data_IF_322460268663
#
_entry.id   IF_322460268663
#
_cell.length_a   1.000
_cell.length_b   1.000
_cell.length_c   1.000
_cell.angle_alpha   90.00
_cell.angle_beta   90.00
_cell.angle_gamma   90.00
#
_symmetry.space_group_name_H-M   'P 1'
#
loop_
_entity.id
_entity.type
_entity.pdbx_description
1 polymer ?
#
# COMPACT_ATOMS: atom_id res chain seq x y z
N UNK A 1 9.06 25.85 -19.76
CA UNK A 1 8.52 25.17 -20.10
C UNK A 1 10.21 24.03 -20.33
N UNK A 2 10.43 23.73 -19.13
CA UNK A 2 11.56 23.00 -18.66
C UNK A 2 11.02 21.62 -18.38
N UNK A 3 11.39 20.84 -19.63
CA UNK A 3 11.37 19.07 -19.27
C UNK A 3 12.54 18.88 -18.63
N UNK A 4 11.96 18.60 -17.24
CA UNK A 4 12.51 18.34 -16.19
C UNK A 4 13.41 16.51 -16.61
N UNK A 5 14.90 16.48 -16.77
CA UNK A 5 15.41 15.20 -17.40
C UNK A 5 15.74 14.49 -16.08
N UNK A 6 14.47 13.76 -15.97
CA UNK A 6 14.31 12.98 -14.79
C UNK A 6 14.39 11.53 -15.45
N UNK A 7 14.97 10.91 -14.25
CA UNK A 7 15.45 9.10 -14.73
C UNK A 7 13.99 8.71 -15.58
N UNK A 8 12.48 9.08 -14.53
CA UNK A 8 11.41 8.39 -15.33
C UNK A 8 11.42 8.84 -16.64
N UNK A 9 11.55 10.16 -17.01
CA UNK A 9 11.38 10.41 -18.58
C UNK A 9 12.31 10.08 -20.00
N UNK A 10 13.72 9.88 -19.03
CA UNK A 10 14.29 8.61 -19.51
C UNK A 10 13.97 7.13 -20.00
N UNK A 11 13.45 6.28 -19.24
CA UNK A 11 12.81 4.78 -18.96
C UNK A 11 11.83 4.94 -19.81
N UNK A 12 10.53 5.98 -20.27
CA UNK A 12 9.56 6.28 -20.58
C UNK A 12 9.95 6.51 -22.17
N UNK A 13 11.05 7.50 -22.41
CA UNK A 13 11.62 7.06 -23.84
C UNK A 13 12.14 5.99 -24.50
N UNK A 14 12.92 5.21 -23.39
CA UNK A 14 13.88 3.59 -23.35
C UNK A 14 12.25 2.91 -23.80
N UNK A 15 11.11 2.59 -23.15
CA UNK A 15 10.06 2.07 -23.26
C UNK A 15 9.45 1.82 -24.47
N UNK A 16 9.77 3.08 -25.20
CA UNK A 16 9.05 3.19 -26.64
C UNK A 16 9.95 2.14 -27.63
N UNK A 17 11.16 2.05 -27.73
CA UNK A 17 12.15 0.98 -28.15
C UNK A 17 11.81 -0.26 -27.61
N UNK A 18 11.02 -0.97 -27.02
CA UNK A 18 11.11 -2.03 -26.35
C UNK A 18 10.14 -3.27 -27.30
N UNK A 19 10.91 -4.23 -27.64
CA UNK A 19 9.81 -5.75 -28.15
C UNK A 19 8.22 -5.42 -27.70
N UNK A 20 7.62 -5.85 -28.72
CA UNK A 20 6.34 -6.26 -28.08
C UNK A 20 6.68 -7.65 -27.64
N UNK A 21 5.13 -7.70 -26.55
CA UNK A 21 5.57 -9.05 -26.11
C UNK A 21 5.15 -10.18 -26.67
N UNK A 22 4.81 -10.63 -27.97
CA UNK A 22 4.69 -11.42 -28.55
C UNK A 22 5.86 -12.25 -28.99
N UNK A 23 6.30 -13.84 -28.80
CA UNK A 23 7.61 -14.19 -29.23
C UNK A 23 8.08 -14.72 -27.64
N UNK A 24 8.11 -14.03 -26.63
CA UNK A 24 8.64 -14.11 -25.27
C UNK A 24 8.25 -14.76 -24.75
N UNK A 25 9.05 -15.77 -23.64
CA UNK A 25 8.09 -16.86 -22.81
C UNK A 25 7.42 -16.21 -21.46
N UNK A 26 6.74 -17.32 -21.34
CA UNK A 26 5.53 -16.40 -20.44
C UNK A 26 6.03 -16.43 -19.06
N UNK A 27 7.27 -16.93 -18.62
CA UNK A 27 8.08 -16.09 -17.35
C UNK A 27 9.97 -16.26 -18.23
N UNK A 28 10.35 -15.52 -17.58
CA UNK A 28 11.87 -15.09 -17.34
C UNK A 28 12.47 -15.17 -16.14
N UNK A 29 13.82 -15.88 -16.01
CA UNK A 29 14.69 -15.81 -14.83
C UNK A 29 15.29 -14.50 -14.43
N UNK A 30 15.47 -13.69 -13.36
CA UNK A 30 16.10 -12.43 -12.70
C UNK A 30 17.37 -13.05 -12.52
N UNK A 31 18.54 -13.13 -13.48
CA UNK A 31 19.64 -12.82 -13.13
C UNK A 31 20.32 -14.21 -12.17
N UNK A 32 21.34 -14.47 -11.68
CA UNK A 32 21.68 -14.99 -10.98
C UNK A 32 20.33 -15.23 -9.97
N UNK A 33 19.65 -14.68 -9.50
CA UNK A 33 18.37 -15.19 -8.35
C UNK A 33 17.51 -15.95 -9.09
N UNK A 34 17.00 -17.10 -7.77
CA UNK A 34 15.59 -18.01 -8.05
C UNK A 34 14.60 -16.78 -8.34
N UNK A 35 14.57 -15.94 -8.68
CA UNK A 35 13.46 -15.36 -9.11
C UNK A 35 12.96 -14.79 -10.47
N UNK A 36 11.69 -15.27 -10.54
CA UNK A 36 11.59 -15.04 -12.01
C UNK A 36 10.28 -14.08 -11.93
N UNK A 37 9.93 -12.96 -13.34
CA UNK A 37 8.90 -12.40 -13.50
C UNK A 37 8.65 -13.00 -14.62
N UNK A 38 7.01 -12.94 -14.48
CA UNK A 38 6.30 -13.56 -15.55
C UNK A 38 4.76 -13.00 -15.83
N UNK A 39 4.20 -13.52 -16.54
CA UNK A 39 2.48 -13.55 -16.85
C UNK A 39 1.68 -14.15 -15.98
N UNK A 40 0.38 -14.11 -16.36
CA UNK A 40 -0.81 -15.09 -15.30
C UNK A 40 -0.80 -16.30 -16.02
N UNK A 41 -0.62 -17.02 -17.22
CA UNK A 41 0.01 -17.65 -17.98
C UNK A 41 0.81 -18.88 -17.21
N UNK A 42 2.26 -18.44 -16.43
CA UNK A 42 2.74 -19.23 -16.35
C UNK A 42 2.88 -19.38 -14.71
N UNK A 43 2.06 -18.47 -13.69
CA UNK A 43 1.40 -19.18 -12.96
C UNK A 43 0.73 -20.52 -12.85
N UNK A 44 -0.40 -20.53 -14.63
CA UNK A 44 -1.48 -21.53 -14.21
C UNK A 44 -0.44 -22.90 -15.00
N UNK A 45 0.87 -22.63 -15.33
CA UNK A 45 1.68 -24.13 -15.91
C UNK A 45 2.28 -24.66 -14.66
N UNK A 46 1.50 -25.94 -14.78
CA UNK A 46 2.46 -26.75 -13.25
C UNK A 46 3.90 -27.41 -13.94
N UNK A 47 3.83 -27.15 -14.71
CA UNK A 47 4.76 -27.97 -15.72
C UNK A 47 6.22 -27.05 -15.49
N UNK A 48 5.94 -25.73 -15.37
CA UNK A 48 6.61 -24.34 -15.29
C UNK A 48 7.36 -24.61 -14.10
N UNK A 49 5.97 -24.33 -12.86
CA UNK A 49 6.45 -24.42 -11.62
C UNK A 49 7.14 -25.14 -11.42
N UNK A 50 7.14 -26.84 -11.28
CA UNK A 50 7.96 -27.68 -10.91
C UNK A 50 9.40 -27.57 -11.63
N UNK A 51 9.52 -27.54 -13.22
CA UNK A 51 10.68 -27.37 -13.52
C UNK A 51 11.69 -26.35 -12.75
N UNK A 52 10.96 -25.20 -12.40
CA UNK A 52 11.70 -24.38 -11.56
C UNK A 52 11.68 -24.39 -10.19
N UNK A 53 10.82 -25.41 -9.48
CA UNK A 53 10.94 -25.24 -8.37
C UNK A 53 10.62 -24.54 -7.59
N UNK A 54 9.60 -23.85 -8.30
CA UNK A 54 8.55 -22.48 -7.46
C UNK A 54 7.81 -23.07 -6.36
N UNK A 55 8.17 -22.47 -5.25
CA UNK A 55 7.03 -22.85 -3.87
C UNK A 55 6.56 -21.22 -3.56
N UNK A 56 6.55 -20.10 -4.49
CA UNK A 56 6.24 -19.02 -3.96
C UNK A 56 5.94 -18.07 -5.03
N UNK A 57 4.52 -17.50 -4.86
CA UNK A 57 3.88 -16.53 -5.75
C UNK A 57 3.38 -15.11 -5.39
N UNK A 58 4.08 -14.15 -6.05
CA UNK A 58 3.68 -13.03 -5.73
C UNK A 58 2.49 -12.38 -7.15
N UNK A 59 1.63 -12.40 -6.68
CA UNK A 59 0.30 -12.28 -7.75
C UNK A 59 -0.13 -10.87 -7.78
N UNK A 60 -0.23 -10.40 -8.94
CA UNK A 60 -0.65 -8.34 -8.90
C UNK A 60 -2.07 -8.48 -9.65
N UNK A 61 -2.99 -7.95 -9.57
CA UNK A 61 -4.39 -7.95 -10.23
C UNK A 61 -4.89 -8.86 -10.54
N UNK A 62 -4.66 -10.31 -10.27
CA UNK A 62 -5.17 -11.07 -11.17
C UNK A 62 -5.83 -12.73 -10.31
N UNK A 63 -5.86 -12.32 -8.59
CA UNK A 63 -6.03 -13.56 -7.44
C UNK A 63 -5.03 -14.33 -7.43
N UNK A 64 -5.13 -15.76 -7.03
CA UNK A 64 -4.54 -16.82 -7.18
C UNK A 64 -4.84 -17.82 -8.34
N UNK A 65 -4.16 -18.01 -9.23
CA UNK A 65 -3.83 -18.64 -10.34
C UNK A 65 -3.17 -19.78 -10.37
N UNK A 66 -2.31 -20.29 -9.10
CA UNK A 66 -1.58 -21.13 -9.18
C UNK A 66 -1.90 -22.51 -8.85
N UNK A 67 -1.10 -23.35 -10.50
CA UNK A 67 -2.03 -24.44 -10.50
C UNK A 67 -1.42 -25.71 -9.95
N UNK A 68 -0.62 -25.28 -8.57
CA UNK A 68 0.02 -26.22 -7.91
C UNK A 68 -0.05 -25.75 -6.69
N UNK A 69 0.17 -26.77 -5.19
CA UNK A 69 0.15 -25.82 -4.13
C UNK A 69 1.84 -24.80 -3.89
N UNK A 70 1.31 -23.41 -3.86
CA UNK A 70 2.20 -22.81 -3.51
C UNK A 70 2.13 -21.53 -2.20
N UNK A 71 2.70 -20.81 -1.43
CA UNK A 71 2.87 -19.87 -1.22
C UNK A 71 2.20 -18.67 -1.91
N UNK A 72 1.48 -17.99 -0.84
CA UNK A 72 0.82 -17.28 -2.29
C UNK A 72 0.19 -15.66 -1.53
N UNK A 73 1.62 -14.62 -2.30
CA UNK A 73 0.59 -13.29 -1.79
C UNK A 73 0.25 -12.75 -2.63
N UNK A 74 -0.89 -12.44 -2.31
CA UNK A 74 -2.09 -11.26 -3.36
C UNK A 74 -1.90 -10.24 -3.22
N UNK A 75 -2.08 -9.07 -3.95
CA UNK A 75 -2.02 -7.97 -4.18
C UNK A 75 -3.19 -7.11 -5.07
N UNK A 76 -3.98 -6.63 -4.72
CA UNK A 76 -5.49 -6.69 -5.79
C UNK A 76 -4.86 -5.12 -6.11
N UNK A 77 -4.39 -5.02 -6.98
CA UNK A 77 -3.84 -3.53 -8.28
C UNK A 77 -4.05 -3.67 -8.74
N UNK A 78 -4.62 -2.63 -9.72
CA UNK A 78 -4.81 -2.46 -11.40
C UNK A 78 -3.67 -1.68 -11.79
N UNK A 79 -3.14 -1.75 -13.24
CA UNK A 79 -2.11 -1.18 -14.09
C UNK A 79 -2.49 0.59 -14.29
N UNK A 80 -2.85 0.98 -13.65
CA UNK A 80 -3.18 2.44 -13.79
C UNK A 80 -2.26 3.30 -12.84
N UNK A 81 -1.86 4.50 -13.45
CA UNK A 81 -0.82 5.60 -13.37
C UNK A 81 -1.06 6.36 -11.80
N UNK A 82 -2.31 6.11 -11.38
CA UNK A 82 -2.97 6.97 -9.68
C UNK A 82 -2.96 5.65 -9.11
N UNK A 83 -3.08 4.47 -9.49
CA UNK A 83 -2.81 3.28 -8.23
C UNK A 83 -1.53 3.65 -7.40
N UNK A 84 -1.59 3.02 -6.23
CA UNK A 84 -0.64 3.44 -5.27
C UNK A 84 0.64 1.59 -5.00
N UNK A 85 1.20 1.59 -5.91
CA UNK A 85 1.97 -0.01 -5.55
C UNK A 85 3.22 0.29 -4.72
N UNK A 86 3.52 1.23 -4.70
CA UNK A 86 4.46 1.49 -3.36
C UNK A 86 4.25 0.92 -2.10
N UNK A 87 3.23 1.67 -1.61
CA UNK A 87 2.49 1.40 -0.42
C UNK A 87 2.49 -0.62 -0.11
N UNK A 88 2.51 -1.22 -1.22
CA UNK A 88 2.84 -2.89 -1.15
C UNK A 88 4.70 -3.10 -0.83
N UNK A 89 5.15 -2.48 -1.74
CA UNK A 89 7.10 -2.82 -1.40
C UNK A 89 7.28 -3.71 -0.38
N UNK A 90 7.27 -3.00 0.95
CA UNK A 90 7.53 -4.03 2.08
C UNK A 90 6.97 -5.04 2.18
N UNK A 91 5.33 -5.22 2.00
CA UNK A 91 5.41 -6.92 2.19
C UNK A 91 5.48 -7.57 1.02
N UNK A 92 5.58 -7.15 -0.51
CA UNK A 92 6.10 -8.02 -1.32
C UNK A 92 7.15 -8.32 -0.94
N UNK A 93 9.00 -7.32 -0.36
CA UNK A 93 9.84 -7.50 -0.65
C UNK A 93 10.17 -8.81 0.41
N UNK A 94 9.60 -8.35 1.65
CA UNK A 94 10.03 -9.84 2.56
C UNK A 94 9.26 -10.76 2.30
N UNK A 95 8.31 -10.93 1.75
CA UNK A 95 7.63 -12.19 0.59
C UNK A 95 8.83 -12.86 0.09
N UNK A 96 9.59 -12.09 -0.40
CA UNK A 96 9.93 -13.08 -1.37
C UNK A 96 11.54 -13.30 -0.99
N UNK A 97 11.98 -12.05 0.09
CA UNK A 97 13.09 -11.88 1.19
C UNK A 97 13.11 -13.18 1.91
N UNK A 98 11.80 -13.95 2.05
CA UNK A 98 11.84 -15.05 3.48
C UNK A 98 11.93 -15.99 2.33
N UNK A 99 11.17 -16.87 1.26
CA UNK A 99 11.60 -17.82 0.26
C UNK A 99 12.85 -17.74 -0.61
N UNK A 100 13.30 -16.87 -0.48
CA UNK A 100 14.63 -16.61 -1.36
C UNK A 100 15.79 -17.00 -0.47
N UNK A 101 16.15 -16.20 0.59
CA UNK A 101 16.70 -17.26 1.61
C UNK A 101 16.76 -18.47 2.48
N UNK A 102 15.52 -19.41 1.85
CA UNK A 102 15.66 -20.75 2.54
C UNK A 102 15.70 -21.29 0.59
N UNK A 103 15.84 -20.79 0.06
CA UNK A 103 16.89 -21.47 -1.47
C UNK A 103 15.61 -21.82 -1.90
N UNK A 104 14.17 -21.15 -1.85
CA UNK A 104 13.09 -21.13 -2.54
C UNK A 104 12.87 -20.55 -3.92
N UNK A 105 12.57 -20.65 -5.12
CA UNK A 105 12.54 -19.96 -5.91
C UNK A 105 10.85 -19.61 -6.09
N UNK A 106 10.84 -18.53 -6.49
CA UNK A 106 9.86 -17.32 -6.13
C UNK A 106 9.38 -17.07 -7.74
N UNK A 107 7.78 -16.68 -8.40
CA UNK A 107 7.22 -16.06 -9.64
C UNK A 107 6.46 -14.67 -9.25
N UNK A 108 6.83 -13.90 -9.54
CA UNK A 108 6.51 -12.71 -9.26
C UNK A 108 5.50 -12.41 -10.93
N UNK A 109 4.04 -12.26 -10.32
CA UNK A 109 3.10 -12.27 -12.09
C UNK A 109 2.05 -10.99 -12.27
N UNK A 110 1.56 -10.43 -13.25
CA UNK A 110 0.51 -9.92 -13.39
C UNK A 110 0.07 -10.39 -14.34
N UNK A 111 -0.76 -9.85 -14.92
CA UNK A 111 -1.25 -10.22 -16.45
C UNK A 111 -0.82 -10.71 -17.37
N UNK A 112 0.08 -9.98 -17.47
CA UNK A 112 1.26 -9.80 -19.01
C UNK A 112 2.60 -9.96 -19.00
N UNK A 113 3.07 -9.68 -17.19
CA UNK A 113 4.34 -9.74 -16.81
C UNK A 113 4.90 -8.12 -17.54
N UNK A 114 4.58 -7.45 -17.76
CA UNK A 114 5.40 -5.91 -17.91
C UNK A 114 5.23 -4.89 -17.22
N UNK A 115 4.65 -4.98 -16.71
CA UNK A 115 4.31 -3.45 -15.33
C UNK A 115 4.09 -3.73 -14.12
N UNK A 116 3.28 -4.13 -13.73
CA UNK A 116 3.24 -4.26 -11.75
C UNK A 116 4.16 -5.09 -11.68
N UNK A 117 4.37 -6.70 -12.27
CA UNK A 117 5.03 -7.80 -11.51
C UNK A 117 7.04 -7.27 -11.76
N UNK A 118 6.75 -6.40 -13.30
CA UNK A 118 7.90 -5.66 -13.15
C UNK A 118 8.80 -4.50 -12.46
N UNK A 119 7.62 -4.20 -11.69
CA UNK A 119 7.57 -2.87 -11.02
C UNK A 119 8.34 -3.35 -9.43
N UNK A 120 7.93 -4.51 -8.93
CA UNK A 120 7.81 -5.15 -7.67
C UNK A 120 9.32 -5.83 -8.28
N UNK A 121 9.67 -6.10 -9.37
CA UNK A 121 11.02 -7.22 -9.42
C UNK A 121 12.10 -6.05 -9.27
N UNK A 122 11.57 -4.54 -9.72
CA UNK A 122 13.00 -3.65 -9.91
C UNK A 122 12.81 -3.17 -8.00
N UNK A 123 12.15 -2.77 -7.38
CA UNK A 123 11.76 -3.20 -6.21
C UNK A 123 12.37 -3.55 -5.50
N UNK A 124 12.29 -4.69 -5.65
CA UNK A 124 13.07 -5.78 -4.82
C UNK A 124 14.70 -6.00 -4.96
N UNK A 125 14.95 -5.73 -6.36
CA UNK A 125 16.17 -5.57 -6.90
C UNK A 125 17.07 -4.68 -6.24
N UNK A 126 16.40 -3.25 -5.88
CA UNK A 126 16.70 -1.84 -5.61
C UNK A 126 17.02 -2.05 -4.28
N UNK A 127 16.46 -2.52 -3.24
CA UNK A 127 16.06 -3.35 -1.95
C UNK A 127 17.32 -4.02 -1.44
N UNK A 128 17.30 -5.18 -2.33
CA UNK A 128 18.37 -6.20 -2.23
C UNK A 128 19.54 -6.41 -2.30
N UNK A 129 19.83 -5.38 -3.22
CA UNK A 129 21.13 -5.40 -4.01
C UNK A 129 21.74 -3.55 -3.83
N UNK A 130 20.95 -3.03 -2.91
CA UNK A 130 21.06 -1.57 -3.23
C UNK A 130 21.13 -0.34 -4.45
N UNK A 131 20.70 -1.24 -4.88
CA UNK A 131 20.99 -0.64 -6.86
C UNK A 131 19.77 0.88 -6.76
N UNK A 132 20.49 1.58 -7.66
CA UNK A 132 19.73 2.71 -8.56
C UNK A 132 18.33 1.83 -9.24
N UNK A 133 17.44 2.93 -9.43
CA UNK A 133 16.15 2.48 -10.32
C UNK A 133 16.73 2.54 -11.75
N UNK A 134 17.96 3.06 -12.24
CA UNK A 134 18.13 2.80 -13.52
C UNK A 134 18.79 1.25 -13.21
N UNK A 135 19.98 0.84 -12.50
CA UNK A 135 20.64 -0.49 -12.90
C UNK A 135 19.58 -1.63 -12.44
N UNK A 136 18.97 -0.94 -11.08
CA UNK A 136 17.52 -2.18 -11.54
C UNK A 136 16.65 -2.61 -12.30
N UNK A 137 16.51 -1.39 -12.77
CA UNK A 137 15.96 -1.60 -14.42
C UNK A 137 16.22 -2.64 -15.44
N UNK A 138 17.47 -2.30 -15.61
CA UNK A 138 18.45 -2.87 -16.92
C UNK A 138 18.60 -4.49 -16.52
N UNK A 139 19.00 -4.70 -15.09
CA UNK A 139 18.41 -6.85 -14.84
C UNK A 139 17.04 -7.03 -15.01
N UNK A 140 16.55 -6.34 -14.87
CA UNK A 140 14.71 -6.51 -14.53
C UNK A 140 14.44 -6.73 -16.37
N UNK A 141 15.10 -5.93 -17.23
CA UNK A 141 14.78 -5.78 -18.54
C UNK A 141 15.58 -6.53 -19.29
N UNK A 142 16.76 -6.86 -18.82
CA UNK A 142 17.83 -8.30 -19.41
C UNK A 142 17.07 -9.25 -19.10
N UNK A 143 16.27 -9.81 -18.34
CA UNK A 143 15.76 -10.83 -18.24
C UNK A 143 14.54 -11.23 -18.83
N UNK A 144 13.77 -9.81 -19.53
CA UNK A 144 12.06 -9.86 -20.04
C UNK A 144 12.35 -8.60 -20.79
N UNK A 145 13.03 -8.36 -21.89
CA UNK A 145 13.44 -7.17 -22.74
C UNK A 145 11.62 -6.82 -23.00
N UNK A 146 10.72 -7.04 -23.12
CA UNK A 146 9.21 -6.68 -23.65
C UNK A 146 8.84 -5.82 -22.14
N UNK A 147 9.15 -5.68 -20.92
CA UNK A 147 8.98 -4.93 -19.68
C UNK A 147 8.62 -3.07 -20.12
N UNK A 148 7.16 -3.00 -19.92
CA UNK A 148 7.04 -2.25 -19.89
C UNK A 148 6.18 -1.60 -18.81
N UNK A 149 6.46 -0.62 -18.00
CA UNK A 149 6.17 -0.31 -16.54
C UNK A 149 5.47 1.54 -16.81
N UNK A 150 3.97 1.62 -16.30
CA UNK A 150 3.00 2.63 -16.56
C UNK A 150 4.17 3.60 -15.64
N UNK A 151 3.90 5.25 -16.09
CA UNK A 151 4.54 6.26 -15.59
C UNK A 151 4.63 6.37 -14.01
N UNK A 152 3.05 6.05 -13.74
CA UNK A 152 2.94 5.96 -12.21
C UNK A 152 3.41 5.37 -11.59
N UNK A 153 4.02 3.90 -11.79
CA UNK A 153 4.85 3.36 -11.03
C UNK A 153 6.46 3.41 -10.98
N UNK A 154 6.83 3.82 -12.34
CA UNK A 154 7.98 4.65 -12.52
C UNK A 154 8.02 5.91 -11.75
N UNK A 155 7.41 6.55 -11.39
CA UNK A 155 7.29 8.09 -10.06
C UNK A 155 7.89 7.07 -9.03
N UNK A 156 7.10 6.24 -8.89
CA UNK A 156 6.56 5.49 -7.36
C UNK A 156 7.86 4.86 -6.98
N UNK A 157 8.81 4.14 -8.11
CA UNK A 157 10.17 3.81 -7.82
C UNK A 157 10.96 4.79 -8.23
N UNK A 158 10.78 5.89 -8.44
CA UNK A 158 12.23 7.15 -8.21
C UNK A 158 11.80 7.41 -6.57
N UNK A 159 10.56 7.52 -6.20
CA UNK A 159 10.34 8.17 -5.21
C UNK A 159 11.06 7.32 -3.72
N UNK A 160 10.86 5.96 -4.38
CA UNK A 160 11.38 4.63 -3.72
C UNK A 160 13.08 4.73 -3.50
N UNK A 161 13.48 5.13 -4.66
CA UNK A 161 15.25 5.57 -4.41
C UNK A 161 15.56 6.82 -3.76
N UNK A 162 14.44 7.69 -3.41
CA UNK A 162 14.90 9.12 -2.77
C UNK A 162 14.44 8.51 -1.54
N UNK A 163 13.66 7.14 -1.11
CA UNK A 163 13.53 6.86 0.44
C UNK A 163 14.54 6.28 1.00
N UNK A 164 15.83 6.23 0.02
CA UNK A 164 16.61 5.10 0.33
C UNK A 164 16.30 3.58 -0.17
N UNK A 165 15.58 3.47 -1.22
CA UNK A 165 15.12 1.47 -0.93
C UNK A 165 14.63 1.28 0.20
N UNK A 166 14.35 2.16 1.29
CA UNK A 166 14.04 1.48 2.49
C UNK A 166 12.56 1.62 2.12
N UNK A 167 11.64 0.37 2.40
CA UNK A 167 9.90 0.05 2.25
C UNK A 167 9.18 0.31 3.27
N UNK A 168 9.99 0.95 4.36
CA UNK A 168 8.96 1.07 5.56
C UNK A 168 8.33 2.64 5.06
N UNK A 169 6.85 2.42 5.07
CA UNK A 169 5.95 3.64 4.72
C UNK A 169 6.11 4.90 5.71
N UNK A 170 6.57 4.43 7.21
CA UNK A 170 6.84 5.88 8.39
C UNK A 170 8.45 6.23 8.31
N UNK A 171 9.17 5.66 7.12
CA UNK A 171 10.35 6.58 7.18
C UNK A 171 10.77 8.07 8.12
N UNK A 172 11.72 8.35 8.09
CA UNK A 172 12.13 9.81 8.05
C UNK A 172 12.40 11.28 7.51
N UNK A 173 12.59 10.72 6.08
CA UNK A 173 12.89 11.39 5.05
C UNK A 173 11.90 12.10 4.08
N UNK A 174 12.48 13.39 3.86
CA UNK A 174 10.99 13.89 2.78
C UNK A 174 10.43 13.22 1.78
N UNK A 175 10.77 12.34 1.16
CA UNK A 175 10.26 11.01 0.38
C UNK A 175 9.25 10.38 0.97
N UNK A 176 9.06 10.29 2.40
CA UNK A 176 8.03 9.21 2.91
C UNK A 176 7.09 10.04 3.14
N UNK A 177 7.43 11.80 3.51
CA UNK A 177 6.03 12.19 3.50
C UNK A 177 5.77 12.46 2.56
N UNK A 178 6.07 12.79 0.86
CA UNK A 178 5.47 12.86 0.35
C UNK A 178 4.28 11.51 -0.07
N UNK A 179 5.26 9.86 0.11
CA UNK A 179 4.40 8.75 -0.18
C UNK A 179 3.12 9.05 0.98
N UNK A 180 3.04 9.31 2.27
CA UNK A 180 2.14 9.65 2.84
C UNK A 180 1.05 10.56 2.17
N UNK A 181 1.64 11.67 1.76
CA UNK A 181 0.85 12.69 1.49
C UNK A 181 -0.32 12.28 -0.05
N UNK A 182 0.58 11.29 -0.82
CA UNK A 182 0.10 10.62 -1.61
C UNK A 182 -1.24 9.35 -1.35
N UNK A 183 -0.27 8.87 -0.70
CA UNK A 183 -1.71 7.67 0.22
C UNK A 183 -2.85 8.55 1.03
N UNK A 184 -2.70 9.60 1.37
CA UNK A 184 -4.00 10.50 2.12
C UNK A 184 -4.68 11.34 0.87
N UNK A 185 -4.28 11.28 -0.28
CA UNK A 185 -5.24 12.15 -1.10
C UNK A 185 -5.71 10.87 -1.76
N UNK A 186 -5.06 9.16 -2.01
CA UNK A 186 -5.74 8.41 -2.52
C UNK A 186 -6.95 7.82 -2.12
N UNK A 187 -6.90 8.03 -0.83
CA UNK A 187 -7.99 7.32 0.42
C UNK A 187 -9.08 8.21 0.18
N UNK A 188 -8.97 10.12 0.35
CA UNK A 188 -9.40 10.76 0.04
C UNK A 188 -10.54 10.71 -0.97
N UNK A 189 -9.89 10.46 -2.34
CA UNK A 189 -10.94 10.06 -3.61
C UNK A 189 -11.44 8.69 -3.63
N UNK A 190 -10.90 7.25 -2.87
CA UNK A 190 -11.65 6.27 -2.66
C UNK A 190 -12.74 6.44 -1.50
N UNK A 191 -12.41 7.18 -0.69
CA UNK A 191 -13.37 7.64 0.46
C UNK A 191 -14.98 8.69 0.16
N UNK A 192 -15.21 8.69 -1.32
CA UNK A 192 -15.90 9.40 -1.70
C UNK A 192 -17.63 9.65 -0.93
N UNK A 193 -18.01 11.10 -1.07
CA UNK A 193 -19.31 10.88 -0.08
C UNK A 193 -19.87 9.83 -0.23
N UNK A 194 -19.77 8.74 -1.18
CA UNK A 194 -20.69 7.64 -1.81
C UNK A 194 -20.38 6.58 -0.81
N UNK A 195 -19.31 6.08 -0.15
CA UNK A 195 -18.87 5.38 0.07
C UNK A 195 -19.00 5.71 1.75
N UNK A 196 -19.47 6.73 2.19
CA UNK A 196 -20.02 7.26 3.21
C UNK A 196 -21.38 6.62 4.17
N UNK A 197 -22.04 5.70 2.69
CA UNK A 197 -23.28 5.64 3.03
C UNK A 197 -23.45 3.91 3.79
N UNK A 198 -22.44 3.84 4.63
CA UNK A 198 -22.41 2.28 5.42
C UNK A 198 -23.36 3.50 6.42
N UNK A 199 -25.16 2.99 6.36
CA UNK A 199 -25.55 3.59 7.87
C UNK A 199 -24.93 2.56 8.64
N UNK A 200 -24.75 3.31 9.92
CA UNK A 200 -24.65 2.96 10.99
C UNK A 200 -25.23 1.45 11.66
N UNK A 201 -25.19 0.29 11.08
CA UNK A 201 -25.42 -0.73 11.36
C UNK A 201 -25.79 -0.91 13.03
N UNK A 202 -26.62 0.05 13.26
CA UNK A 202 -27.34 -0.12 14.64
C UNK A 202 -28.03 -1.71 14.83
N UNK A 203 -27.16 -2.95 14.74
CA UNK A 203 -28.08 -3.80 14.77
C UNK A 203 -27.36 -4.68 15.71
N UNK A 204 -27.55 -4.91 16.38
CA UNK A 204 -26.99 -5.65 18.17
C UNK A 204 -25.96 -4.86 19.31
N UNK A 205 -26.48 -5.42 20.35
CA UNK A 205 -25.78 -4.31 21.14
C UNK A 205 -24.07 -4.37 21.38
N UNK A 206 -23.74 -3.36 20.66
CA UNK A 206 -22.42 -3.22 20.97
C UNK A 206 -22.10 -1.90 21.63
N UNK A 207 -20.77 -1.80 22.56
CA UNK A 207 -20.39 -0.55 23.26
C UNK A 207 -20.38 0.81 22.11
N UNK A 208 -21.64 2.02 21.84
CA UNK A 208 -21.63 2.89 21.61
C UNK A 208 -20.50 3.96 22.00
N UNK A 209 -19.60 4.45 20.73
CA UNK A 209 -18.88 5.43 21.10
C UNK A 209 -19.86 6.84 21.26
N UNK A 210 -20.00 7.58 21.77
CA UNK A 210 -21.52 8.85 21.98
C UNK A 210 -20.47 9.99 22.58
N UNK A 211 -20.71 11.05 22.09
CA UNK A 211 -20.41 12.71 22.57
C UNK A 211 -20.73 12.46 24.31
N UNK A 212 -19.79 13.39 24.65
CA UNK A 212 -19.96 13.40 26.47
C UNK A 212 -20.82 14.35 26.32
N UNK A 213 -20.98 15.38 25.46
CA UNK A 213 -21.96 16.56 25.98
C UNK A 213 -23.47 16.38 25.79
N UNK A 214 -23.58 15.64 24.81
CA UNK A 214 -25.16 15.61 24.02
C UNK A 214 -25.95 13.77 23.80
N UNK A 215 -24.43 12.64 24.49
CA UNK A 215 -25.03 11.22 23.73
C UNK A 215 -25.25 11.25 22.53
N UNK A 216 -24.77 11.87 21.32
CA UNK A 216 -24.86 11.74 19.76
C UNK A 216 -23.73 10.37 19.65
N UNK A 217 -24.59 9.57 18.73
CA UNK A 217 -23.89 8.02 18.56
C UNK A 217 -22.55 8.48 17.45
N UNK A 218 -21.56 8.44 17.58
CA UNK A 218 -20.44 8.86 16.60
C UNK A 218 -20.05 7.74 15.90
N UNK A 219 -19.71 6.25 16.75
CA UNK A 219 -19.25 5.35 16.20
C UNK A 219 -19.45 3.94 17.34
N UNK A 220 -19.07 3.07 16.66
CA UNK A 220 -19.07 1.20 17.25
C UNK A 220 -17.56 1.12 17.93
N UNK A 221 -17.43 0.36 19.03
CA UNK A 221 -15.78 -0.37 19.09
C UNK A 221 -15.66 -0.85 17.12
N UNK A 222 -16.36 -1.31 16.72
CA UNK A 222 -15.94 -2.28 15.62
C UNK A 222 -15.00 -1.17 14.50
N UNK A 223 -15.78 0.25 14.52
CA UNK A 223 -14.70 1.24 13.69
C UNK A 223 -13.77 1.91 14.53
N UNK A 224 -13.39 1.10 15.27
CA UNK A 224 -11.88 1.60 16.43
C UNK A 224 -10.72 0.97 15.26
N UNK A 225 -9.69 1.73 14.96
CA UNK A 225 -8.45 1.41 14.27
C UNK A 225 -7.44 0.50 15.49
N UNK A 226 -7.46 -0.69 15.42
CA UNK A 226 -6.75 -0.78 16.34
C UNK A 226 -4.71 -0.47 16.10
N UNK A 227 -4.24 -0.23 17.19
CA UNK A 227 -2.51 0.14 16.62
C UNK A 227 -1.87 0.01 18.43
N UNK A 228 -2.55 -0.97 18.94
CA UNK A 228 -1.53 -0.98 20.25
C UNK A 228 -0.78 -2.40 19.82
N UNK A 229 -0.03 -2.85 19.96
CA UNK A 229 0.98 -3.95 19.63
C UNK A 229 0.55 -5.23 21.22
N UNK A 230 0.16 -6.24 20.77
CA UNK A 230 0.28 -7.37 21.90
C UNK A 230 1.91 -7.53 22.00
N UNK A 231 2.81 -7.05 21.25
CA UNK A 231 4.24 -7.02 21.76
C UNK A 231 4.68 -5.49 21.89
N UNK A 232 4.13 -5.09 23.22
CA UNK A 232 5.02 -4.25 23.17
C UNK A 232 5.90 -4.03 23.64
N UNK A 233 7.17 -3.96 22.55
CA UNK A 233 8.66 -3.30 23.44
C UNK A 233 8.74 -1.81 23.94
N UNK A 234 9.12 -2.14 25.37
CA UNK A 234 9.00 -1.94 26.55
C UNK A 234 9.20 -0.30 26.60
N UNK A 235 8.56 0.35 25.64
CA UNK A 235 8.52 2.13 25.78
C UNK A 235 7.31 2.63 25.13
N UNK A 236 6.89 2.46 24.95
CA UNK A 236 5.87 3.04 24.76
C UNK A 236 4.00 3.56 25.76
N UNK A 237 3.85 4.72 25.76
CA UNK A 237 2.82 5.43 26.75
C UNK A 237 1.45 4.89 26.19
N UNK A 238 0.58 5.12 27.36
CA UNK A 238 -0.86 5.28 27.11
C UNK A 238 -1.39 5.96 26.00
N UNK A 239 -1.77 5.65 25.05
CA UNK A 239 -2.86 5.88 23.95
C UNK A 239 -3.36 7.17 24.07
N UNK A 240 -3.04 8.46 23.42
CA UNK A 240 -3.68 9.49 23.70
C UNK A 240 -5.20 9.94 22.93
N UNK A 241 -5.28 8.91 22.39
CA UNK A 241 -6.88 8.93 21.70
C UNK A 241 -6.98 7.60 21.05
N UNK A 242 -8.41 7.71 20.88
CA UNK A 242 -9.24 6.08 20.08
C UNK A 242 -9.02 6.71 18.59
N UNK A 243 -8.38 6.08 17.65
CA UNK A 243 -8.49 6.43 16.14
C UNK A 243 -9.49 5.34 15.90
N UNK A 244 -10.46 6.06 14.87
CA UNK A 244 -11.65 5.51 14.00
C UNK A 244 -11.27 5.49 12.66
N UNK A 245 -12.41 4.63 11.72
CA UNK A 245 -12.13 4.66 10.24
C UNK A 245 -13.10 6.47 9.58
N UNK A 246 -13.03 6.74 8.73
CA UNK A 246 -13.72 7.91 8.78
C UNK A 246 -14.94 7.70 8.74
N UNK A 247 -16.14 8.27 9.87
CA UNK A 247 -17.36 7.92 9.22
C UNK A 247 -18.58 9.10 9.05
N UNK A 248 -19.76 8.59 8.45
CA UNK A 248 -20.49 9.42 7.60
C UNK A 248 -20.69 10.78 8.10
N UNK A 249 -20.54 10.96 9.42
CA UNK A 249 -20.97 12.15 9.64
C UNK A 249 -19.85 13.13 9.76
N UNK A 250 -18.85 12.58 9.58
CA UNK A 250 -17.75 13.66 9.40
C UNK A 250 -17.29 14.27 8.08
N UNK A 251 -18.01 13.49 7.08
CA UNK A 251 -18.08 14.26 5.91
C UNK A 251 -19.19 15.39 5.65
N UNK A 252 -19.96 15.56 6.49
CA UNK A 252 -20.68 16.59 6.45
C UNK A 252 -19.69 18.32 6.67
N UNK A 253 -18.51 18.20 6.69
CA UNK A 253 -17.44 19.15 6.47
C UNK A 253 -17.04 18.78 5.62
N UNK A 254 -16.82 19.85 4.57
CA UNK A 254 -15.96 20.00 3.42
C UNK A 254 -14.73 20.21 2.97
N UNK A 255 -14.03 20.53 4.27
CA UNK A 255 -13.36 20.90 4.96
C UNK A 255 -12.12 19.36 4.96
N UNK A 256 -12.82 18.26 5.21
CA UNK A 256 -12.64 16.77 5.27
C UNK A 256 -11.91 16.27 3.80
N UNK A 257 -12.20 16.82 3.15
CA UNK A 257 -11.93 16.17 1.53
C UNK A 257 -10.80 17.51 0.91
N UNK A 258 -10.82 18.73 1.51
CA UNK A 258 -10.32 19.85 0.57
C UNK A 258 -8.46 19.44 1.23
N UNK A 259 -8.16 19.87 2.52
CA UNK A 259 -7.41 20.21 3.58
C UNK A 259 -6.79 18.48 4.09
N UNK A 260 -5.64 18.83 4.54
CA UNK A 260 -5.14 17.57 5.19
C UNK A 260 -4.73 17.17 6.48
N UNK A 261 -5.39 18.12 6.89
CA UNK A 261 -5.51 18.09 8.63
C UNK A 261 -7.09 19.02 9.34
N UNK A 262 -7.57 18.62 10.53
CA UNK A 262 -8.82 19.66 10.97
C UNK A 262 -8.92 19.10 12.28
N UNK A 263 -9.84 19.66 12.50
CA UNK A 263 -10.61 19.69 14.01
C UNK A 263 -12.06 18.68 13.86
N UNK A 264 -12.54 17.69 14.65
CA UNK A 264 -13.68 17.09 14.54
C UNK A 264 -14.55 17.76 15.88
N UNK A 265 -16.00 17.83 15.10
CA UNK A 265 -16.98 18.41 16.02
C UNK A 265 -17.99 17.68 15.64
N UNK A 266 -18.39 17.75 17.07
CA UNK A 266 -19.80 17.08 17.42
C UNK A 266 -21.12 17.06 16.04
N UNK A 267 -21.40 16.24 14.98
CA UNK A 267 -22.86 16.82 14.45
C UNK A 267 -24.28 17.50 14.62
N UNK A 268 -24.04 16.96 16.41
CA UNK A 268 -25.30 17.50 16.86
C UNK A 268 -25.04 18.30 17.79
N UNK A 269 -24.19 18.54 18.58
CA UNK A 269 -23.90 19.68 19.30
C UNK A 269 -22.31 20.63 19.07
N UNK A 270 -21.86 20.53 17.89
CA UNK A 270 -21.02 21.12 17.69
C UNK A 270 -19.60 21.00 18.65
N UNK A 271 -19.90 20.85 19.83
CA UNK A 271 -18.07 20.38 20.46
C UNK A 271 -17.65 19.58 20.17
N UNK A 272 -15.62 20.32 20.09
CA UNK A 272 -14.69 19.56 19.47
C UNK A 272 -14.35 18.12 20.45
N UNK A 273 -14.49 17.37 19.30
CA UNK A 273 -14.51 15.73 19.94
C UNK A 273 -12.89 15.26 19.44
N UNK A 274 -12.46 15.69 18.98
CA UNK A 274 -10.77 15.75 18.71
C UNK A 274 -10.29 16.06 17.28
N UNK A 275 -9.30 15.44 16.36
CA UNK A 275 -8.94 16.05 15.22
C UNK A 275 -8.55 14.73 14.24
N UNK A 276 -8.86 15.45 13.00
CA UNK A 276 -8.16 14.33 11.89
C UNK A 276 -6.86 14.74 10.99
N UNK A 277 -6.32 13.70 10.78
CA UNK A 277 -5.28 13.93 9.96
C UNK A 277 -4.72 12.65 8.60
N UNK A 278 -5.10 13.02 7.10
CA UNK A 278 -5.47 12.36 6.35
C UNK A 278 -3.58 11.92 6.31
N UNK A 279 -2.24 12.21 6.54
CA UNK A 279 -1.34 12.12 6.18
C UNK A 279 -0.95 10.91 7.22
N UNK A 280 -1.71 10.89 8.55
CA UNK A 280 -1.54 10.09 10.01
C UNK A 280 -1.17 10.88 11.02
N UNK A 281 -0.56 10.61 11.90
CA UNK A 281 -0.26 11.36 12.93
C UNK A 281 0.55 10.15 13.79
N UNK A 282 1.39 10.02 15.12
CA UNK A 282 2.37 9.43 15.35
C UNK A 282 1.30 9.42 16.94
N UNK A 283 1.02 8.40 17.24
CA UNK A 283 0.47 8.24 18.78
C UNK A 283 1.47 8.04 19.61
N UNK A 284 1.27 8.23 20.81
CA UNK A 284 1.93 8.05 22.44
C UNK A 284 2.57 6.60 22.30
N UNK A 285 1.83 5.60 22.20
CA UNK A 285 2.27 4.29 21.76
C UNK A 285 3.10 4.17 20.60
N UNK A 286 3.55 5.28 20.31
CA UNK A 286 4.78 5.12 18.98
C UNK A 286 4.38 4.64 17.87
N UNK A 287 3.20 3.98 17.33
CA UNK A 287 2.22 3.53 16.33
C UNK A 287 2.02 4.54 15.83
N UNK A 288 2.51 4.59 13.79
CA UNK A 288 1.79 5.71 13.47
C UNK A 288 0.49 5.04 13.17
N UNK A 289 -0.81 6.08 12.93
CA UNK A 289 -2.09 5.83 12.48
C UNK A 289 -2.60 6.84 11.37
N UNK A 290 -3.11 6.05 10.60
CA UNK A 290 -3.36 6.48 8.71
C UNK A 290 -4.42 6.08 8.52
N UNK A 291 -5.65 6.71 8.16
CA UNK A 291 -5.69 8.02 8.07
C UNK A 291 -6.38 8.37 9.84
N UNK A 292 -5.55 8.90 9.99
CA UNK A 292 -5.72 9.64 11.40
C UNK A 292 -6.96 10.50 12.14
N UNK A 293 -8.08 9.97 12.28
CA UNK A 293 -9.00 10.20 12.68
C UNK A 293 -9.22 10.01 14.00
N UNK A 294 -9.01 11.46 14.85
CA UNK A 294 -8.46 10.70 16.64
C UNK A 294 -9.51 11.57 17.18
N UNK A 295 -10.41 10.51 18.33
CA UNK A 295 -11.20 10.98 19.23
C UNK A 295 -10.80 11.32 20.75
N UNK A 296 -11.27 12.24 21.19
CA UNK A 296 -10.44 12.77 22.50
C UNK A 296 -11.20 11.64 23.35
N UNK A 297 -10.58 11.14 24.72
CA UNK A 297 -11.18 10.19 25.24
C UNK A 297 -11.78 11.38 26.49
N UNK A 298 -11.31 12.45 26.87
CA UNK A 298 -11.97 13.15 27.53
C UNK A 298 -13.58 13.87 27.48
N UNK A 299 -13.48 14.15 25.67
CA UNK A 299 -14.75 14.30 25.10
C UNK A 299 -16.12 13.33 24.69
N UNK A 300 -15.77 12.00 24.48
CA UNK A 300 -16.24 11.01 24.72
C UNK A 300 -16.44 9.85 25.32
N UNK A 301 -17.97 9.14 25.60
CA UNK A 301 -18.27 8.17 26.11
C UNK A 301 -18.60 7.04 26.09
N UNK A 302 -18.17 5.80 25.96
CA UNK A 302 -18.63 4.64 26.09
C UNK A 302 -19.90 4.55 26.46
N UNK A 303 -21.27 3.71 25.84
CA UNK A 303 -22.56 3.12 26.17
C UNK A 303 -22.71 2.09 25.65
N UNK A 304 -23.55 1.11 26.77
CA UNK A 304 -23.78 0.12 26.38
C UNK A 304 -25.42 0.16 26.06
N UNK A 305 -25.93 -0.22 25.28
CA UNK A 305 -27.28 -0.20 25.08
C UNK A 305 -27.62 -1.71 25.22
#
# INVERSE_FOLDING_TARGET
>A
MHEENTIVSQLLHRQQQHPLLEGFPTAARIDDLPLFLGEAGAAQDSAFLDKNEIKAVVALGTGNLTAKPCDVLLIDILDMEDELLLPHFGQCIEFLEQHLNALNAALVHCVYGQSRSAAICVAYLMQKRNLTLLEAYDFVQRARPCIFINPGFLRQLELFQRMQNDPDIMGVTSAHAELRTMMARQQRMKTGTADLIAVPQLVRPGNSVCCRKCNYVLCTNRNQLDHRSPDAVAGGGPCAGIFVEPMQWMGKDPAIFRNNDGKLLCPSCKAKLGSWNWIGVKCNCKRFVTPAFQLVPSRIQTRTF
#
